data_IF_356858402599
#
_entry.id   IF_356858402599
#
_cell.length_a   1.000
_cell.length_b   1.000
_cell.length_c   1.000
_cell.angle_alpha   90.00
_cell.angle_beta   90.00
_cell.angle_gamma   90.00
#
_symmetry.space_group_name_H-M   'P 1'
#
loop_
_entity.id
_entity.type
_entity.pdbx_description
1 polymer ?
#
# COMPACT_ATOMS: atom_id res chain seq x y z
N UNK A 1 1.18 15.47 -8.08
CA UNK A 1 -0.15 15.44 -7.68
C UNK A 1 -0.39 14.64 -6.07
N UNK A 2 -0.49 15.77 -5.11
CA UNK A 2 -1.03 15.78 -3.23
C UNK A 2 -2.16 15.10 -3.21
N UNK A 3 -2.12 14.12 -2.63
CA UNK A 3 -3.00 13.46 -2.11
C UNK A 3 -3.26 13.89 -0.48
N UNK A 4 -4.65 14.05 -0.54
CA UNK A 4 -5.23 14.51 0.80
C UNK A 4 -6.15 13.78 1.70
N UNK A 5 -6.83 12.77 1.23
CA UNK A 5 -7.96 12.10 1.88
C UNK A 5 -7.50 10.29 1.01
N UNK A 6 -7.66 9.74 2.16
CA UNK A 6 -7.65 8.20 2.11
C UNK A 6 -8.37 7.14 1.64
N UNK A 7 -9.54 8.35 0.65
CA UNK A 7 -10.21 7.58 -0.60
C UNK A 7 -9.59 7.74 -2.10
N UNK A 8 -8.44 8.94 -1.76
CA UNK A 8 -7.93 9.49 -2.80
C UNK A 8 -6.33 8.24 -3.15
N UNK A 9 -6.19 8.02 -1.39
CA UNK A 9 -4.95 7.37 -1.34
C UNK A 9 -5.29 5.77 -2.13
N UNK A 10 -6.16 5.84 -1.48
CA UNK A 10 -6.96 4.36 -2.37
C UNK A 10 -7.15 4.07 -3.41
N UNK A 11 -7.89 4.90 -4.06
CA UNK A 11 -7.78 5.31 -5.80
C UNK A 11 -6.94 4.55 -6.26
N UNK A 12 -5.29 5.66 -5.58
CA UNK A 12 -4.10 5.33 -6.25
C UNK A 12 -3.40 4.30 -6.37
N UNK A 13 -3.63 3.68 -5.30
CA UNK A 13 -3.37 2.26 -4.63
C UNK A 13 -3.83 1.67 -5.86
N UNK A 14 -5.11 1.14 -6.10
CA UNK A 14 -6.01 0.53 -6.77
C UNK A 14 -5.94 0.22 -8.25
N UNK A 15 -5.26 1.48 -8.51
CA UNK A 15 -5.56 2.10 -10.21
C UNK A 15 -3.50 1.44 -10.73
N UNK A 16 -3.17 1.43 -9.29
CA UNK A 16 -1.32 1.39 -9.56
C UNK A 16 -1.19 -0.63 -9.57
N UNK A 17 -2.26 -1.35 -8.87
CA UNK A 17 -1.76 -2.56 -9.24
C UNK A 17 -2.76 -3.22 -9.41
N UNK A 18 -4.56 -2.44 -9.98
CA UNK A 18 -5.21 -3.12 -10.80
C UNK A 18 -6.04 -4.38 -10.05
N UNK A 19 -5.86 -5.57 -10.78
CA UNK A 19 -6.57 -6.94 -10.42
C UNK A 19 -5.39 -7.63 -9.30
N UNK A 20 -4.22 -6.61 -9.12
CA UNK A 20 -3.33 -7.41 -8.50
C UNK A 20 -3.45 -7.07 -6.72
N UNK A 21 -4.50 -5.88 -6.37
CA UNK A 21 -5.10 -5.68 -5.43
C UNK A 21 -6.52 -5.90 -5.17
N UNK A 22 -6.71 -6.64 -4.12
CA UNK A 22 -8.31 -6.40 -3.57
C UNK A 22 -8.15 -5.76 -1.94
N UNK A 23 -8.83 -4.61 -2.27
CA UNK A 23 -9.52 -3.53 -1.23
C UNK A 23 -9.92 -4.31 0.09
N UNK A 24 -9.24 -4.37 1.58
CA UNK A 24 -9.39 -5.01 3.09
C UNK A 24 -10.88 -3.68 3.48
N UNK A 25 -9.76 -3.16 4.02
CA UNK A 25 -10.80 -1.66 4.46
C UNK A 25 -10.05 -0.55 4.94
N UNK A 26 -10.40 0.59 5.35
CA UNK A 26 -9.83 1.88 6.48
C UNK A 26 -9.86 1.28 7.29
N UNK A 27 -8.90 2.12 8.04
CA UNK A 27 -8.50 2.21 9.64
C UNK A 27 -8.39 3.41 9.49
N UNK A 28 -9.28 4.22 10.76
CA UNK A 28 -9.02 5.34 11.25
C UNK A 28 -8.33 5.29 12.63
N UNK A 29 -7.14 6.73 12.88
CA UNK A 29 -7.13 6.12 14.54
C UNK A 29 -8.02 6.99 15.14
N UNK A 30 -8.30 8.30 15.18
CA UNK A 30 -8.59 9.36 15.55
C UNK A 30 -9.81 10.14 14.96
N UNK A 31 -10.75 9.41 14.40
CA UNK A 31 -11.35 10.08 13.17
C UNK A 31 -12.38 11.21 13.24
N UNK A 32 -12.42 11.23 15.23
CA UNK A 32 -13.58 12.89 15.76
C UNK A 32 -12.42 14.05 15.89
N UNK A 33 -10.77 13.74 15.69
CA UNK A 33 -9.88 14.71 15.31
C UNK A 33 -9.16 14.94 14.06
N UNK A 34 -9.51 14.21 13.63
CA UNK A 34 -8.84 13.99 12.18
C UNK A 34 -9.10 13.02 11.27
N UNK A 35 -10.68 13.26 10.37
CA UNK A 35 -10.72 12.38 9.83
C UNK A 35 -9.61 11.04 9.04
N UNK A 36 -8.70 11.96 8.34
CA UNK A 36 -7.44 10.80 7.61
C UNK A 36 -6.36 10.64 8.09
N UNK A 37 -6.32 10.74 9.64
CA UNK A 37 -5.30 10.00 10.62
C UNK A 37 -5.99 8.37 10.33
N UNK A 38 -5.02 7.58 9.74
CA UNK A 38 -5.10 6.41 9.47
C UNK A 38 -4.58 5.87 8.26
N UNK A 39 -4.69 4.59 7.41
CA UNK A 39 -4.91 3.82 6.56
C UNK A 39 -5.90 3.17 5.72
N UNK A 40 -5.41 2.63 4.67
CA UNK A 40 -6.51 2.09 3.59
C UNK A 40 -5.29 1.02 4.02
N UNK A 41 -6.02 -0.75 3.94
CA UNK A 41 -5.38 -1.87 3.08
C UNK A 41 -5.91 -2.12 2.38
N UNK A 42 -5.20 -3.29 1.83
CA UNK A 42 -5.19 -3.90 0.41
C UNK A 42 -4.27 -5.58 0.94
N UNK A 43 -5.02 -6.23 0.35
CA UNK A 43 -4.27 -7.62 0.06
C UNK A 43 -3.56 -7.37 -1.12
N UNK A 44 -2.47 -7.26 -1.53
CA UNK A 44 -1.53 -8.04 -2.46
C UNK A 44 -1.28 -9.21 -3.41
N UNK A 45 -1.30 -9.39 -4.33
CA UNK A 45 -1.10 -10.59 -5.02
C UNK A 45 -2.04 -11.94 -4.12
N UNK A 46 -3.18 -11.83 -3.77
CA UNK A 46 -3.47 -12.50 -2.80
C UNK A 46 -2.81 -12.71 -1.57
N UNK A 47 -2.05 -12.36 -1.21
CA UNK A 47 -0.33 -12.95 -0.72
C UNK A 47 -0.31 -12.05 0.45
N UNK A 48 0.22 -10.54 0.73
CA UNK A 48 0.37 -10.04 1.42
C UNK A 48 -0.39 -8.88 1.45
N UNK A 49 -1.29 -8.43 3.62
CA UNK A 49 -1.73 -7.63 3.16
C UNK A 49 -0.39 -6.02 3.92
N UNK A 50 -0.88 -5.04 3.19
CA UNK A 50 -0.50 -3.58 2.92
C UNK A 50 -1.42 -2.58 3.40
N UNK A 51 -0.96 -1.68 4.20
CA UNK A 51 -1.39 -0.40 4.70
C UNK A 51 -0.52 0.36 3.68
N UNK A 52 -1.46 1.74 3.50
CA UNK A 52 -1.34 3.32 3.09
C UNK A 52 -1.75 3.80 3.61
N UNK A 53 -1.12 4.79 4.44
CA UNK A 53 -2.05 5.96 5.26
C UNK A 53 -1.22 7.07 5.41
N UNK A 54 -1.16 8.51 6.41
CA UNK A 54 -0.91 9.14 6.90
C UNK A 54 -0.09 9.20 7.73
N UNK A 55 1.05 9.68 8.34
CA UNK A 55 1.79 9.73 9.21
C UNK A 55 1.28 11.08 10.10
N UNK A 56 -0.02 11.48 10.29
CA UNK A 56 -0.75 12.29 10.57
C UNK A 56 -0.21 13.84 9.70
N UNK A 57 -1.28 14.71 10.80
CA UNK A 57 -1.15 16.01 9.90
C UNK A 57 -0.03 16.78 10.21
N UNK A 58 1.17 17.76 9.25
CA UNK A 58 -0.24 18.25 8.23
C UNK A 58 -0.30 17.10 6.68
N UNK A 59 -0.31 16.10 7.00
CA UNK A 59 -0.07 15.29 5.62
C UNK A 59 1.16 15.64 4.51
N UNK A 60 2.17 15.80 4.55
CA UNK A 60 2.90 16.15 3.95
C UNK A 60 3.74 14.91 3.40
N UNK A 61 3.56 13.47 4.44
CA UNK A 61 4.65 12.30 3.96
C UNK A 61 2.97 10.96 4.44
N UNK A 62 3.37 10.24 3.46
CA UNK A 62 2.46 8.86 3.54
C UNK A 62 3.36 8.01 4.25
N UNK A 63 2.58 6.98 5.10
CA UNK A 63 3.56 5.94 5.70
C UNK A 63 2.67 4.55 4.74
N UNK A 64 3.48 3.36 4.42
CA UNK A 64 3.01 2.14 3.79
C UNK A 64 3.66 1.23 4.74
N UNK A 65 3.47 0.15 5.15
CA UNK A 65 3.83 -1.20 5.34
C UNK A 65 2.84 -2.18 5.24
N UNK A 66 3.91 -3.20 5.38
CA UNK A 66 3.56 -4.39 5.69
C UNK A 66 3.23 -5.23 6.54
N UNK A 67 2.04 -5.93 6.73
CA UNK A 67 1.31 -6.37 7.90
C UNK A 67 1.73 -8.25 7.96
N UNK A 68 2.70 -8.41 8.68
CA UNK A 68 3.01 -9.76 8.64
C UNK A 68 2.10 -10.89 9.37
N UNK A 69 1.81 -10.23 10.45
CA UNK A 69 0.40 -10.92 11.31
C UNK A 69 -0.43 -9.58 12.04
N UNK A 70 -0.93 -10.12 13.00
CA UNK A 70 -2.16 -8.55 13.47
C UNK A 70 -1.19 -8.20 14.84
N UNK A 71 0.21 -8.74 14.83
CA UNK A 71 1.19 -7.59 15.67
C UNK A 71 2.48 -7.52 15.38
N UNK A 72 2.44 -7.85 14.26
CA UNK A 72 3.74 -7.45 13.82
C UNK A 72 3.32 -6.74 11.99
N UNK A 73 4.23 -6.03 12.17
CA UNK A 73 4.15 -4.75 10.79
C UNK A 73 5.70 -4.50 10.66
N UNK A 74 6.16 -4.14 9.22
CA UNK A 74 7.26 -3.65 8.45
C UNK A 74 6.84 -2.45 7.66
N UNK A 75 7.63 -1.22 8.20
CA UNK A 75 7.74 -0.46 7.44
C UNK A 75 9.21 -0.70 6.25
N UNK A 76 9.94 -1.21 6.99
CA UNK A 76 11.06 -1.33 6.04
C UNK A 76 10.88 -2.79 5.06
N UNK A 77 11.01 -2.20 3.78
CA UNK A 77 11.30 -3.57 2.99
C UNK A 77 12.51 -3.60 2.05
N UNK A 78 12.96 -4.62 1.97
CA UNK A 78 14.47 -4.91 0.85
C UNK A 78 15.42 -3.57 1.51
N UNK A 79 15.86 -3.06 2.52
CA UNK A 79 16.22 -2.32 3.18
C UNK A 79 15.85 -1.00 3.20
N UNK A 80 14.81 -0.02 2.12
CA UNK A 80 14.32 0.64 1.92
C UNK A 80 13.02 0.93 3.39
N UNK A 81 13.63 2.11 3.88
CA UNK A 81 12.20 2.60 4.51
C UNK A 81 11.02 3.08 3.89
N UNK A 82 10.11 2.95 4.21
CA UNK A 82 8.78 3.88 4.04
C UNK A 82 7.94 4.31 4.66
N UNK A 83 8.41 4.43 5.84
CA UNK A 83 7.72 5.09 6.92
C UNK A 83 7.26 6.68 6.59
N UNK A 84 8.17 7.20 5.82
CA UNK A 84 8.10 8.60 5.11
C UNK A 84 8.17 8.23 3.69
N UNK A 85 7.16 8.22 2.80
CA UNK A 85 7.13 8.57 1.68
C UNK A 85 6.74 10.07 1.62
N UNK A 86 7.66 11.13 0.15
CA UNK A 86 6.93 12.46 0.22
C UNK A 86 5.77 12.18 -0.42
N UNK A 87 4.54 13.19 -0.13
CA UNK A 87 3.57 13.09 -0.67
C UNK A 87 3.26 13.54 -2.16
N UNK A 88 4.16 13.30 -3.05
CA UNK A 88 4.39 13.31 -4.49
C UNK A 88 3.78 12.25 -5.53
N UNK A 89 3.90 12.39 -6.64
CA UNK A 89 3.51 11.83 -7.60
C UNK A 89 4.77 10.06 -7.52
N UNK A 90 5.98 10.90 -7.63
CA UNK A 90 7.24 10.46 -8.13
C UNK A 90 7.50 9.77 -6.65
N UNK A 91 7.40 10.20 -5.54
CA UNK A 91 7.83 9.73 -4.33
C UNK A 91 6.82 8.04 -4.03
N UNK A 92 5.71 8.47 -4.45
CA UNK A 92 4.43 7.74 -4.30
C UNK A 92 4.69 6.53 -5.47
N UNK A 93 4.99 6.42 -6.48
CA UNK A 93 4.85 5.92 -7.85
C UNK A 93 5.73 4.88 -7.23
N UNK A 94 7.39 5.39 -7.02
CA UNK A 94 8.60 4.92 -6.63
C UNK A 94 8.48 3.71 -5.50
N UNK A 95 7.47 4.09 -4.08
CA UNK A 95 7.58 3.28 -3.17
C UNK A 95 6.19 1.92 -3.94
N UNK A 96 5.37 2.45 -5.01
CA UNK A 96 4.08 1.27 -5.17
C UNK A 96 5.27 0.15 -5.90
N UNK A 97 5.95 0.22 -6.49
CA UNK A 97 6.92 -0.04 -7.60
C UNK A 97 7.88 -1.15 -6.52
N UNK A 98 8.60 -0.01 -5.35
CA UNK A 98 9.17 -0.67 -4.79
C UNK A 98 8.07 -2.07 -4.38
N UNK A 99 7.13 -1.62 -3.69
CA UNK A 99 6.60 -2.48 -3.13
C UNK A 99 5.80 -3.86 -4.31
N UNK A 100 5.69 -3.21 -5.48
CA UNK A 100 5.26 -4.28 -6.08
C UNK A 100 6.52 -5.42 -6.36
N UNK A 101 7.80 -5.10 -6.59
CA UNK A 101 9.42 -5.65 -6.89
C UNK A 101 9.11 -6.41 -5.48
N UNK A 102 8.82 -6.27 -4.22
CA UNK A 102 9.28 -7.11 -3.25
C UNK A 102 7.73 -8.28 -3.29
N UNK A 103 6.80 -8.09 -3.47
CA UNK A 103 6.02 -8.82 -3.57
C UNK A 103 6.28 -9.95 -4.58
N UNK A 104 6.51 -9.64 -6.34
CA UNK A 104 7.19 -10.51 -6.72
C UNK A 104 8.53 -11.78 -6.41
N UNK A 105 9.64 -10.55 -5.76
CA UNK A 105 10.47 -11.34 -5.29
C UNK A 105 10.07 -12.75 -4.16
N UNK A 106 8.81 -12.25 -3.53
CA UNK A 106 8.95 -13.49 -2.32
C UNK A 106 8.21 -14.81 -3.08
N UNK A 107 7.30 -14.33 -4.17
CA UNK A 107 6.43 -15.54 -4.69
C UNK A 107 7.04 -16.41 -5.34
N UNK A 108 6.77 -17.59 -5.66
CA UNK A 108 7.40 -18.85 -7.06
C UNK A 108 6.72 -18.20 -7.85
N UNK A 109 7.61 -18.08 -9.11
CA UNK A 109 7.05 -17.53 -10.42
C UNK A 109 6.12 -18.59 -11.14
N UNK A 110 6.00 -19.98 -10.71
CA UNK A 110 4.50 -20.40 -11.18
C UNK A 110 3.32 -19.80 -10.41
N UNK A 111 3.32 -19.47 -8.93
CA UNK A 111 2.45 -18.57 -8.52
C UNK A 111 2.06 -17.10 -9.55
N UNK A 112 3.01 -16.58 -10.05
CA UNK A 112 2.98 -15.56 -11.08
C UNK A 112 2.04 -15.69 -12.28
N UNK A 113 2.87 -16.56 -12.63
CA UNK A 113 1.90 -16.81 -14.31
C UNK A 113 0.56 -17.30 -13.97
N UNK A 114 0.15 -18.16 -12.87
CA UNK A 114 -0.72 -18.63 -12.92
C UNK A 114 -1.75 -17.03 -12.50
N UNK A 115 -1.34 -16.47 -11.80
CA UNK A 115 -2.03 -15.27 -11.48
C UNK A 115 -2.78 -14.41 -12.37
N UNK A 116 -1.53 -14.10 -13.26
CA UNK A 116 -1.32 -13.27 -14.35
C UNK A 116 -2.47 -13.71 -15.65
N UNK A 117 -2.51 -15.03 -15.53
CA UNK A 117 -3.51 -15.63 -16.59
C UNK A 117 -4.65 -15.69 -16.48
N UNK A 118 -5.07 -15.63 -15.14
CA UNK A 118 -6.37 -15.64 -14.55
C UNK A 118 -6.90 -14.01 -14.81
N UNK A 119 -6.41 -13.48 -15.40
CA UNK A 119 -6.77 -11.84 -15.28
C UNK A 119 -6.57 -11.27 -16.46
N UNK A 120 -6.05 -12.15 -17.46
CA UNK A 120 -5.79 -12.09 -18.85
C UNK A 120 -6.80 -12.09 -20.06
N UNK A 121 -8.03 -13.10 -19.05
CA UNK A 121 -9.24 -13.79 -20.16
C UNK A 121 -10.13 -12.30 -19.78
#
# INVERSE_FOLDING_TARGET
MFVSELFELRGLVQQYFTHRAVYVDTVRHNPEVDREDGFVRFLLYESFVFGFGFSGAPYSSLGFFFQADSAASSTTLLGVDLTFVENDRQAISAALEHIDRYCRLRLPKEFLVAFDAAWSS
#
